data_IF_869590051248
#
_entry.id   IF_869590051248
#
_cell.length_a   1.000
_cell.length_b   1.000
_cell.length_c   1.000
_cell.angle_alpha   90.00
_cell.angle_beta   90.00
_cell.angle_gamma   90.00
#
_symmetry.space_group_name_H-M   'P 1'
#
loop_
_entity.id
_entity.type
_entity.pdbx_description
1 polymer ?
#
# COMPACT_ATOMS: atom_id res chain seq x y z
N UNK A 1 19.07 20.50 2.78
CA UNK A 1 19.69 21.34 2.76
C UNK A 1 20.99 20.53 2.41
N UNK A 2 21.74 21.26 0.88
CA UNK A 2 22.84 21.02 0.14
C UNK A 2 23.91 20.94 0.71
N UNK A 3 24.87 20.59 1.30
CA UNK A 3 26.31 20.82 1.64
C UNK A 3 27.28 19.56 1.20
N UNK A 4 28.30 20.16 0.51
CA UNK A 4 29.21 19.40 -0.80
C UNK A 4 28.73 18.62 -1.63
N UNK A 5 27.30 19.00 -2.18
CA UNK A 5 26.64 18.21 -3.28
C UNK A 5 25.69 16.78 -2.76
N UNK A 6 25.69 16.39 -1.26
CA UNK A 6 24.89 15.96 -0.74
C UNK A 6 23.95 16.25 0.05
N UNK A 7 22.48 15.78 0.10
CA UNK A 7 21.09 16.45 0.32
C UNK A 7 21.20 15.83 1.89
N UNK A 8 21.27 16.63 2.75
CA UNK A 8 21.57 16.59 4.01
C UNK A 8 20.17 16.74 5.46
N UNK A 9 19.72 15.87 6.06
CA UNK A 9 18.57 16.47 7.60
C UNK A 9 19.60 17.35 8.43
N UNK A 10 18.95 18.60 8.47
CA UNK A 10 19.29 19.84 8.89
C UNK A 10 18.31 20.05 10.26
N UNK A 11 18.68 20.00 11.57
CA UNK A 11 17.69 20.71 12.74
C UNK A 11 17.20 22.05 11.92
N UNK A 12 16.07 22.11 12.02
CA UNK A 12 15.34 23.24 12.18
C UNK A 12 14.42 23.78 12.51
N UNK A 13 13.73 24.98 12.49
CA UNK A 13 12.93 25.71 12.92
C UNK A 13 11.38 25.63 12.14
N UNK A 14 10.41 24.97 12.26
CA UNK A 14 9.15 24.96 11.92
C UNK A 14 8.27 26.15 12.08
N UNK A 15 7.95 26.11 10.49
CA UNK A 15 7.24 27.57 11.00
C UNK A 15 5.73 26.88 10.43
N UNK A 16 4.67 27.12 11.22
CA UNK A 16 3.45 26.19 11.13
C UNK A 16 2.44 26.82 10.08
N UNK A 17 2.17 28.18 9.86
CA UNK A 17 2.11 28.97 9.29
C UNK A 17 2.58 28.18 7.85
N UNK A 18 3.47 28.06 7.26
CA UNK A 18 3.91 27.72 6.34
C UNK A 18 3.16 25.99 6.05
N UNK A 19 2.45 25.16 6.63
CA UNK A 19 2.65 23.67 7.10
C UNK A 19 1.32 23.71 7.51
N UNK A 20 0.23 24.23 7.76
CA UNK A 20 -1.05 23.93 8.00
C UNK A 20 -2.19 25.30 7.15
N UNK A 21 -2.46 24.30 5.98
CA UNK A 21 -3.44 24.76 4.90
C UNK A 21 -4.45 24.74 5.13
N UNK A 22 -5.34 25.52 5.04
CA UNK A 22 -6.83 26.06 5.43
C UNK A 22 -7.25 26.28 4.05
N UNK A 23 -7.72 25.87 3.24
CA UNK A 23 -8.02 26.76 1.98
C UNK A 23 -9.94 27.01 2.07
N UNK A 24 -10.01 28.35 1.26
CA UNK A 24 -11.12 28.47 1.02
C UNK A 24 -11.36 27.82 0.03
N UNK A 25 -12.91 26.88 0.47
CA UNK A 25 -13.41 26.01 -0.35
C UNK A 25 -14.90 26.89 -0.36
N UNK A 26 -15.41 27.34 -1.89
CA UNK A 26 -16.30 27.80 -2.29
C UNK A 26 -17.65 27.42 -1.07
N UNK A 27 -18.79 28.12 -1.40
CA UNK A 27 -20.03 27.42 -0.49
C UNK A 27 -21.35 26.15 -1.00
N UNK A 28 -20.65 26.83 -2.52
CA UNK A 28 -21.99 25.94 -3.38
C UNK A 28 -21.08 25.07 -3.74
N UNK A 29 -21.15 23.90 -3.40
CA UNK A 29 -20.30 22.56 -4.12
C UNK A 29 -21.58 21.62 -4.32
N UNK A 30 -21.57 21.09 -5.88
CA UNK A 30 -22.48 20.35 -6.21
C UNK A 30 -22.12 18.51 -5.57
N UNK A 31 -20.86 18.50 -5.28
CA UNK A 31 -20.30 17.42 -4.96
C UNK A 31 -19.51 17.64 -3.87
N UNK A 32 -20.01 17.50 -2.74
CA UNK A 32 -18.37 17.66 -1.55
C UNK A 32 -17.57 16.42 -1.52
N UNK A 33 -17.91 15.23 -1.59
CA UNK A 33 -16.72 13.83 -1.98
C UNK A 33 -15.84 14.18 -3.17
N UNK A 34 -16.13 14.38 -4.83
CA UNK A 34 -15.41 14.80 -5.99
C UNK A 34 -14.67 15.97 -5.54
N UNK A 35 -15.09 17.13 -4.67
CA UNK A 35 -14.23 18.40 -4.05
C UNK A 35 -13.10 17.53 -3.48
N UNK A 36 -12.81 16.62 -2.59
CA UNK A 36 -12.04 16.30 -1.70
C UNK A 36 -10.97 15.09 -2.54
N UNK A 37 -11.79 14.02 -3.68
CA UNK A 37 -10.88 13.72 -4.63
C UNK A 37 -10.15 14.49 -5.48
N UNK A 38 -10.93 15.75 -6.27
CA UNK A 38 -10.09 16.06 -7.03
C UNK A 38 -9.12 17.55 -6.54
N UNK A 39 -9.03 18.00 -5.15
CA UNK A 39 -7.87 18.50 -4.59
C UNK A 39 -7.09 17.31 -4.67
N UNK A 40 -7.02 16.33 -3.74
CA UNK A 40 -6.26 15.44 -3.72
C UNK A 40 -5.11 14.68 -4.91
N UNK A 41 -5.51 14.85 -6.09
CA UNK A 41 -5.64 14.42 -7.09
C UNK A 41 -4.66 15.83 -7.85
N UNK A 42 -5.16 16.76 -7.62
CA UNK A 42 -4.42 18.45 -7.57
C UNK A 42 -3.14 18.41 -6.83
N UNK A 43 -2.91 17.72 -5.59
CA UNK A 43 -1.42 18.15 -4.98
C UNK A 43 -0.81 17.15 -5.44
N UNK A 44 -1.54 15.84 -5.82
CA UNK A 44 -0.51 14.97 -6.19
C UNK A 44 0.25 14.91 -7.66
N UNK A 45 -0.01 16.14 -8.12
CA UNK A 45 0.52 16.75 -9.90
C UNK A 45 1.62 18.25 -9.03
N UNK A 46 1.56 18.43 -7.74
CA UNK A 46 2.97 19.50 -7.68
C UNK A 46 3.68 18.97 -6.45
N UNK A 47 4.76 19.13 -6.29
CA UNK A 47 5.78 18.76 -5.66
C UNK A 47 5.82 20.19 -4.28
N UNK A 48 6.59 19.07 -3.08
CA UNK A 48 6.38 19.67 -1.78
C UNK A 48 7.72 20.74 -1.94
N UNK A 49 7.72 22.02 -1.51
CA UNK A 49 8.65 22.74 -1.75
C UNK A 49 10.31 22.46 -0.79
N UNK A 50 11.34 21.79 -1.34
CA UNK A 50 12.50 21.59 -0.86
C UNK A 50 12.86 22.75 0.82
N UNK A 51 12.58 24.26 0.13
CA UNK A 51 12.67 25.10 0.94
C UNK A 51 12.63 24.73 2.92
N UNK A 52 11.59 24.00 2.86
CA UNK A 52 10.69 23.84 4.23
C UNK A 52 10.84 22.38 4.73
N UNK A 53 10.37 22.06 5.69
CA UNK A 53 9.82 20.50 6.00
C UNK A 53 9.35 20.01 5.17
N UNK A 54 9.74 18.55 4.82
CA UNK A 54 9.06 17.82 3.58
C UNK A 54 7.64 17.12 3.90
N UNK A 55 6.75 18.36 4.58
CA UNK A 55 5.04 17.66 5.11
C UNK A 55 3.95 18.99 5.35
N UNK A 56 2.98 18.87 4.24
CA UNK A 56 1.59 19.43 4.88
C UNK A 56 0.69 18.88 5.43
N UNK A 57 -0.20 19.55 6.03
CA UNK A 57 -1.27 19.42 6.55
C UNK A 57 -2.53 20.17 6.14
N UNK A 58 -3.55 19.77 5.09
CA UNK A 58 -4.58 20.40 4.75
C UNK A 58 -5.72 20.27 5.32
N UNK A 59 -6.72 20.90 5.98
CA UNK A 59 -7.61 20.78 6.59
C UNK A 59 -9.06 21.37 5.61
N UNK A 60 -9.43 20.56 5.23
CA UNK A 60 -10.68 20.93 4.01
C UNK A 60 -11.74 20.79 5.21
N UNK A 61 -12.62 22.26 5.66
CA UNK A 61 -13.52 22.16 6.50
C UNK A 61 -15.15 22.09 5.48
N UNK A 62 -15.08 20.74 4.89
CA UNK A 62 -16.13 20.72 4.14
C UNK A 62 -17.00 19.25 4.27
N UNK A 63 -18.57 19.45 4.85
CA UNK A 63 -19.11 18.35 5.22
C UNK A 63 -18.98 17.17 3.69
N UNK A 64 -18.68 16.47 3.85
CA UNK A 64 -18.85 15.16 3.24
C UNK A 64 -19.65 14.36 3.39
N UNK A 65 -20.12 12.81 2.34
CA UNK A 65 -21.10 12.07 2.82
C UNK A 65 -20.64 11.49 4.51
N UNK A 66 -19.43 11.27 4.86
CA UNK A 66 -19.32 10.49 5.63
C UNK A 66 -18.23 11.03 6.70
N UNK A 67 -18.03 12.44 7.23
CA UNK A 67 -17.61 12.84 7.99
C UNK A 67 -17.46 14.23 7.58
N UNK A 68 -17.65 15.64 8.63
CA UNK A 68 -18.26 17.09 8.76
C UNK A 68 -16.43 17.98 8.76
N UNK A 69 -15.67 17.48 8.20
CA UNK A 69 -14.28 17.93 8.21
C UNK A 69 -12.90 16.64 7.67
N UNK A 70 -12.33 17.15 6.45
CA UNK A 70 -11.52 16.11 5.97
C UNK A 70 -10.07 16.81 6.29
N UNK A 71 -9.48 16.02 6.79
CA UNK A 71 -7.86 16.10 7.03
C UNK A 71 -6.91 15.44 6.07
N UNK A 72 -6.32 16.20 5.20
CA UNK A 72 -5.17 14.98 4.23
C UNK A 72 -3.67 15.88 4.16
N UNK A 73 -3.04 14.57 4.87
CA UNK A 73 -1.28 14.62 5.20
C UNK A 73 -0.94 14.51 3.83
N UNK A 74 0.23 15.54 3.78
CA UNK A 74 0.70 15.00 2.48
C UNK A 74 2.41 15.08 2.75
N UNK A 75 3.03 14.15 2.88
CA UNK A 75 4.36 14.20 3.43
C UNK A 75 5.35 13.59 2.10
N UNK A 76 6.37 13.78 1.88
CA UNK A 76 7.60 13.51 1.15
C UNK A 76 8.12 12.22 1.34
N UNK A 77 8.15 10.81 0.72
CA UNK A 77 8.71 9.82 1.25
C UNK A 77 10.13 9.52 1.29
N UNK A 78 10.86 10.32 1.59
CA UNK A 78 12.19 10.66 2.26
C UNK A 78 11.74 10.22 3.72
N UNK A 79 10.98 11.29 4.34
CA UNK A 79 10.64 11.25 5.93
C UNK A 79 10.79 9.79 6.28
N UNK A 80 9.68 8.83 5.82
CA UNK A 80 9.78 7.41 6.29
C UNK A 80 8.43 6.59 4.93
N UNK A 81 8.94 5.46 5.99
CA UNK A 81 8.06 4.72 5.19
C UNK A 81 6.48 4.77 6.03
N UNK A 82 5.41 3.30 5.85
CA UNK A 82 4.48 3.84 6.07
C UNK A 82 4.71 3.73 8.06
N UNK A 83 5.37 2.47 8.06
CA UNK A 83 5.07 2.22 9.48
C UNK A 83 6.08 3.61 10.12
N UNK A 84 7.42 3.70 10.25
CA UNK A 84 7.48 5.52 10.01
C UNK A 84 6.80 6.53 10.47
N UNK A 85 5.91 6.42 9.18
CA UNK A 85 4.73 7.66 9.47
C UNK A 85 3.70 7.29 10.45
N UNK A 86 3.25 5.83 10.40
CA UNK A 86 2.47 5.52 11.68
C UNK A 86 3.29 5.70 13.68
N UNK A 87 4.45 5.44 13.33
CA UNK A 87 5.27 6.06 14.32
C UNK A 87 4.87 7.27 14.88
N UNK A 88 5.19 8.64 13.92
CA UNK A 88 4.90 9.43 14.09
C UNK A 88 3.94 10.03 14.20
N UNK A 89 2.48 9.66 13.59
CA UNK A 89 1.35 10.19 14.12
C UNK A 89 1.12 9.79 15.64
N UNK A 90 1.38 8.45 16.17
CA UNK A 90 1.30 7.90 17.44
C UNK A 90 2.12 8.92 18.32
N UNK A 91 3.42 9.41 17.79
CA UNK A 91 3.92 10.28 18.66
C UNK A 91 3.88 11.62 18.93
N UNK A 92 3.19 12.23 17.98
CA UNK A 92 2.23 13.44 17.75
C UNK A 92 0.88 13.52 18.54
N UNK A 93 0.50 11.99 19.18
CA UNK A 93 -0.47 12.11 19.75
C UNK A 93 -0.59 11.68 21.30
N UNK A 94 -1.72 11.82 22.15
CA UNK A 94 -1.95 11.83 23.61
C UNK A 94 -2.79 11.09 23.81
N UNK A 95 -3.14 10.81 25.42
CA UNK A 95 -4.31 9.90 25.69
C UNK A 95 -5.35 10.90 26.07
N UNK A 96 -6.49 11.15 25.94
CA UNK A 96 -7.32 11.84 26.24
C UNK A 96 -7.48 11.95 27.50
N UNK A 97 -7.20 11.15 28.75
CA UNK A 97 -7.21 10.56 29.97
C UNK A 97 -5.78 11.29 30.73
N UNK A 98 -4.45 11.38 29.77
CA UNK A 98 -3.39 11.76 30.66
C UNK A 98 -2.61 12.39 29.17
N UNK A 99 -2.75 13.75 29.28
CA UNK A 99 -1.86 14.85 27.98
C UNK A 99 -0.71 14.55 27.78
N UNK A 100 0.20 13.77 29.00
CA UNK A 100 1.69 12.92 28.57
C UNK A 100 2.31 11.88 28.45
N UNK A 101 0.87 10.90 28.57
CA UNK A 101 0.90 9.93 28.04
C UNK A 101 0.96 9.36 26.35
N UNK A 102 1.79 8.96 26.04
CA UNK A 102 1.42 8.24 24.19
C UNK A 102 0.46 7.24 24.40
N UNK A 103 -0.55 7.16 22.98
CA UNK A 103 -1.44 6.29 23.17
C UNK A 103 -1.20 4.55 23.24
N UNK A 104 -1.81 4.31 23.98
CA UNK A 104 -1.54 2.69 24.48
C UNK A 104 -2.12 1.94 23.07
N UNK A 105 -0.80 0.86 22.93
CA UNK A 105 -0.82 0.15 22.06
C UNK A 105 -0.87 -1.25 22.28
N UNK A 106 -2.11 -1.82 21.65
CA UNK A 106 -2.68 -3.41 21.82
C UNK A 106 -1.10 -4.27 21.69
N UNK A 107 -0.14 -4.85 22.61
CA UNK A 107 0.99 -5.42 22.69
C UNK A 107 0.09 -6.66 22.19
N UNK A 108 0.40 -7.53 21.68
CA UNK A 108 0.59 -8.78 21.43
C UNK A 108 1.40 -9.25 21.74
N UNK A 109 1.58 -10.26 22.83
CA UNK A 109 2.77 -10.80 23.16
C UNK A 109 2.55 -11.78 22.14
N UNK A 110 4.26 -12.46 21.66
CA UNK A 110 4.71 -13.60 20.45
C UNK A 110 4.56 -14.39 21.28
N UNK A 111 3.73 -15.40 20.74
CA UNK A 111 3.58 -16.65 20.96
C UNK A 111 5.11 -17.60 20.84
N UNK A 112 5.50 -17.63 21.94
CA UNK A 112 6.94 -18.62 21.24
C UNK A 112 6.42 -19.53 20.00
N UNK A 113 7.44 -19.71 19.06
CA UNK A 113 7.11 -20.64 17.75
C UNK A 113 6.94 -22.14 18.41
N UNK A 114 6.24 -22.96 18.29
CA UNK A 114 5.76 -24.35 18.76
C UNK A 114 7.29 -25.05 18.33
N UNK A 115 7.78 -25.80 18.89
CA UNK A 115 8.63 -26.75 19.04
C UNK A 115 8.32 -27.77 17.64
N UNK A 116 10.10 -27.92 16.49
CA UNK A 116 10.00 -28.01 15.10
C UNK A 116 9.33 -29.83 15.50
N UNK A 117 8.64 -29.83 15.24
CA UNK A 117 7.86 -31.69 14.71
C UNK A 117 8.52 -31.84 13.75
N UNK A 118 8.50 -32.93 13.36
CA UNK A 118 9.06 -33.90 12.04
C UNK A 118 8.37 -33.00 10.90
N UNK A 119 7.47 -32.77 10.64
CA UNK A 119 7.19 -31.85 9.78
C UNK A 119 8.11 -30.73 9.21
N UNK A 120 8.75 -30.49 10.10
CA UNK A 120 9.77 -28.93 10.31
C UNK A 120 10.77 -29.08 9.01
N UNK A 121 11.37 -30.35 8.71
CA UNK A 121 12.42 -30.53 7.56
C UNK A 121 11.58 -30.19 5.68
N UNK A 122 10.36 -30.43 6.02
CA UNK A 122 9.96 -30.70 5.19
C UNK A 122 9.01 -29.25 4.91
N UNK A 123 8.60 -28.60 5.90
CA UNK A 123 8.64 -27.21 6.33
C UNK A 123 9.69 -26.37 5.21
N UNK A 124 11.05 -26.66 5.93
CA UNK A 124 12.10 -25.76 5.61
C UNK A 124 11.71 -25.71 4.12
N UNK A 125 12.09 -27.47 3.51
CA UNK A 125 12.59 -27.67 1.96
C UNK A 125 11.39 -26.53 1.06
N UNK A 126 9.87 -26.69 1.45
CA UNK A 126 9.22 -25.72 0.88
C UNK A 126 9.61 -24.00 0.87
N UNK A 127 9.65 -23.61 2.18
CA UNK A 127 10.56 -22.47 2.39
C UNK A 127 11.24 -22.30 1.23
N UNK A 128 12.53 -22.90 1.33
CA UNK A 128 13.78 -22.79 0.55
C UNK A 128 13.00 -22.44 -1.01
N UNK A 129 12.30 -23.84 -1.43
CA UNK A 129 12.25 -24.07 -2.86
C UNK A 129 10.94 -22.74 -3.13
N UNK A 130 10.13 -22.35 -2.41
CA UNK A 130 9.29 -21.12 -2.78
C UNK A 130 9.98 -19.60 -2.95
N UNK A 131 10.92 -19.80 -2.20
CA UNK A 131 11.57 -18.43 -1.85
C UNK A 131 12.64 -18.78 -3.22
N UNK A 132 13.27 -19.51 -3.66
CA UNK A 132 14.07 -19.74 -4.79
C UNK A 132 13.11 -19.44 -5.90
N UNK A 133 11.90 -20.14 -6.28
CA UNK A 133 11.01 -19.77 -6.94
C UNK A 133 10.67 -18.55 -7.42
N UNK A 134 10.08 -17.60 -6.36
CA UNK A 134 9.70 -16.23 -5.77
C UNK A 134 10.75 -15.50 -6.46
N UNK A 135 12.11 -15.40 -5.81
CA UNK A 135 12.87 -14.55 -6.56
C UNK A 135 13.87 -14.58 -8.08
N UNK A 136 13.64 -15.66 -7.99
CA UNK A 136 13.41 -16.38 -9.77
C UNK A 136 12.73 -15.58 -10.79
N UNK A 137 11.36 -15.47 -10.12
CA UNK A 137 10.33 -15.16 -10.66
C UNK A 137 10.33 -13.58 -11.08
N UNK A 138 10.65 -12.91 -9.52
CA UNK A 138 11.30 -11.34 -9.13
C UNK A 138 12.02 -10.74 -10.28
N UNK A 139 13.28 -11.32 -10.65
CA UNK A 139 14.29 -10.89 -11.41
C UNK A 139 13.26 -11.27 -12.85
N UNK A 140 13.19 -12.38 -13.32
CA UNK A 140 12.18 -12.97 -14.67
C UNK A 140 11.47 -11.56 -15.24
N UNK A 141 10.55 -10.94 -13.88
CA UNK A 141 9.60 -9.93 -14.47
C UNK A 141 10.45 -8.67 -14.74
N UNK A 142 11.89 -8.17 -13.48
CA UNK A 142 12.09 -7.21 -14.02
C UNK A 142 12.95 -7.59 -14.96
N UNK A 143 13.43 -8.01 -15.77
CA UNK A 143 14.25 -8.55 -16.72
C UNK A 143 13.44 -8.71 -18.02
N UNK A 144 12.54 -9.38 -18.41
CA UNK A 144 12.03 -9.62 -19.46
C UNK A 144 10.50 -9.96 -19.39
N UNK A 145 9.75 -10.92 -18.26
CA UNK A 145 8.64 -11.56 -18.04
C UNK A 145 7.47 -10.04 -17.90
N UNK A 146 7.47 -9.97 -18.62
CA UNK A 146 6.16 -8.94 -19.01
C UNK A 146 4.56 -8.72 -18.75
N UNK A 147 4.22 -8.52 -18.26
CA UNK A 147 2.21 -8.76 -18.39
C UNK A 147 1.63 -8.16 -19.48
N UNK A 148 0.38 -9.57 -19.28
CA UNK A 148 -0.44 -8.81 -20.27
C UNK A 148 -0.66 -7.54 -20.46
N UNK A 149 -0.87 -6.31 -21.56
CA UNK A 149 -0.87 -5.51 -22.10
C UNK A 149 -3.04 -5.35 -22.20
N UNK A 150 -3.07 -4.26 -20.43
CA UNK A 150 -4.47 -4.57 -20.45
C UNK A 150 -4.92 -3.21 -20.16
N UNK A 151 -6.71 -3.26 -19.99
CA UNK A 151 -6.47 -1.58 -20.08
C UNK A 151 -6.38 -0.65 -18.95
N UNK A 152 -5.54 -1.59 -17.93
CA UNK A 152 -5.07 -0.84 -16.89
C UNK A 152 -3.57 -0.49 -16.92
N UNK A 153 -3.17 -0.92 -17.95
CA UNK A 153 -1.68 -1.06 -18.29
C UNK A 153 -0.92 0.77 -18.84
N UNK A 154 -2.32 1.69 -19.13
CA UNK A 154 -2.55 2.94 -19.38
C UNK A 154 -1.78 3.07 -21.18
N UNK A 155 -2.04 4.26 -21.44
CA UNK A 155 -1.44 4.34 -22.94
C UNK A 155 0.48 4.66 -22.38
N UNK A 156 0.85 3.43 -23.08
CA UNK A 156 2.29 3.39 -23.05
C UNK A 156 3.37 5.17 -23.92
N UNK A 157 2.48 5.77 -23.99
CA UNK A 157 2.90 7.34 -24.51
C UNK A 157 4.11 7.79 -23.41
N UNK A 158 5.29 7.74 -24.44
CA UNK A 158 6.22 8.34 -23.71
C UNK A 158 6.34 10.31 -23.03
N UNK A 159 5.96 10.20 -22.12
CA UNK A 159 5.53 10.88 -21.11
C UNK A 159 6.39 10.55 -20.06
N UNK A 160 6.60 11.79 -19.06
CA UNK A 160 7.32 11.54 -17.69
C UNK A 160 6.93 10.67 -16.88
N UNK A 161 5.75 9.99 -16.73
CA UNK A 161 5.00 9.20 -15.69
C UNK A 161 4.60 9.60 -14.64
N UNK A 162 3.98 10.81 -15.11
CA UNK A 162 3.13 11.67 -14.24
C UNK A 162 1.93 12.41 -15.00
N UNK A 163 1.39 11.39 -15.51
CA UNK A 163 -0.08 11.58 -15.84
C UNK A 163 -0.97 11.74 -14.68
N UNK A 164 -2.00 13.02 -15.00
CA UNK A 164 -3.03 13.55 -13.72
C UNK A 164 -3.46 12.20 -13.09
N UNK A 165 -2.94 11.98 -11.97
CA UNK A 165 -3.46 10.62 -10.92
C UNK A 165 -5.07 11.30 -10.77
N UNK A 166 -6.07 10.50 -10.81
CA UNK A 166 -6.62 10.65 -10.19
C UNK A 166 -7.54 9.46 -8.64
N UNK A 167 -8.03 10.47 -8.10
CA UNK A 167 -8.11 9.43 -6.39
C UNK A 167 -9.25 9.18 -6.76
N UNK A 168 -10.14 8.56 -6.04
CA UNK A 168 -10.97 7.89 -6.09
C UNK A 168 -11.48 7.10 -4.52
N UNK A 169 -11.85 7.21 -3.53
CA UNK A 169 -12.27 6.55 -2.39
C UNK A 169 -13.93 6.09 -2.07
N UNK A 170 -13.48 4.91 -1.08
CA UNK A 170 -14.95 4.62 -0.88
C UNK A 170 -15.07 3.93 0.51
N UNK A 171 -15.74 4.35 1.44
CA UNK A 171 -15.92 3.59 2.77
C UNK A 171 -16.28 2.39 2.86
N UNK A 172 -15.66 2.07 3.46
CA UNK A 172 -16.67 0.51 3.63
C UNK A 172 -16.54 -0.30 5.18
N UNK A 173 -17.69 -0.95 5.99
CA UNK A 173 -17.86 -1.46 6.96
C UNK A 173 -16.70 -2.33 7.56
N UNK A 174 -16.05 -2.28 8.50
CA UNK A 174 -14.80 -3.08 9.08
C UNK A 174 -15.75 -4.36 9.30
N UNK A 175 -17.04 -3.86 10.39
CA UNK A 175 -17.55 -5.42 10.74
C UNK A 175 -18.14 -6.38 9.69
N UNK A 176 -18.58 -5.55 8.58
CA UNK A 176 -18.56 -6.97 7.28
C UNK A 176 -17.05 -7.52 7.03
N UNK A 177 -16.33 -6.78 7.04
CA UNK A 177 -15.24 -7.40 6.55
C UNK A 177 -14.60 -8.25 7.70
N UNK A 178 -15.23 -7.91 9.34
CA UNK A 178 -14.80 -8.93 10.10
C UNK A 178 -15.62 -10.00 10.37
N UNK A 179 -17.04 -9.89 9.76
CA UNK A 179 -17.78 -11.04 9.07
C UNK A 179 -17.13 -11.93 8.42
N UNK A 180 -16.91 -11.84 6.91
CA UNK A 180 -16.67 -12.19 5.92
C UNK A 180 -15.43 -13.25 6.81
N UNK A 181 -14.41 -12.19 6.81
CA UNK A 181 -13.19 -12.94 8.06
C UNK A 181 -13.37 -13.76 8.55
N UNK A 182 -14.33 -14.26 10.00
CA UNK A 182 -14.96 -15.19 10.89
C UNK A 182 -15.29 -15.97 10.07
N UNK A 183 -16.10 -15.61 9.44
CA UNK A 183 -16.51 -16.85 8.53
C UNK A 183 -16.20 -17.87 7.43
N UNK A 184 -15.35 -16.98 6.97
CA UNK A 184 -13.93 -17.55 6.16
C UNK A 184 -12.87 -17.96 6.95
N UNK A 185 -12.68 -18.26 8.19
CA UNK A 185 -11.22 -18.09 8.78
C UNK A 185 -10.22 -17.81 8.27
N UNK A 186 -9.93 -16.32 7.84
CA UNK A 186 -9.07 -15.91 6.62
C UNK A 186 -8.72 -14.66 8.20
N UNK A 187 -7.73 -13.79 7.34
CA UNK A 187 -7.45 -12.02 7.72
C UNK A 187 -7.86 -11.38 6.72
N UNK A 188 -8.05 -9.85 7.11
CA UNK A 188 -8.48 -8.59 7.29
C UNK A 188 -8.12 -8.56 5.76
N UNK A 189 -6.72 -8.73 5.46
CA UNK A 189 -5.98 -8.53 4.56
C UNK A 189 -6.29 -9.90 3.29
N UNK A 190 -7.01 -10.61 3.60
CA UNK A 190 -7.12 -12.07 2.90
C UNK A 190 -8.44 -11.39 2.18
N UNK A 191 -9.45 -10.70 3.04
CA UNK A 191 -10.68 -10.09 2.56
C UNK A 191 -10.76 -8.79 1.56
N UNK A 192 -9.70 -7.68 2.18
CA UNK A 192 -9.56 -7.07 1.09
C UNK A 192 -8.93 -7.14 0.38
N UNK A 193 -7.97 -8.46 -0.15
CA UNK A 193 -7.46 -8.62 -1.11
C UNK A 193 -8.34 -9.41 -2.28
N UNK A 194 -9.33 -10.23 -1.87
CA UNK A 194 -10.69 -11.11 -2.34
C UNK A 194 -11.38 -9.83 -2.68
N UNK A 195 -11.64 -8.59 -2.31
CA UNK A 195 -12.88 -7.94 -2.60
C UNK A 195 -12.11 -7.13 -3.94
N UNK A 196 -10.89 -6.54 -3.63
CA UNK A 196 -9.94 -5.85 -4.96
C UNK A 196 -9.68 -6.88 -6.23
N UNK A 197 -9.54 -8.09 -6.06
CA UNK A 197 -9.45 -8.93 -7.03
C UNK A 197 -10.91 -9.24 -7.59
N UNK A 198 -11.87 -9.32 -7.21
CA UNK A 198 -13.22 -9.35 -7.64
C UNK A 198 -13.66 -7.88 -8.27
N UNK A 199 -13.19 -6.80 -7.57
CA UNK A 199 -13.44 -5.58 -8.69
C UNK A 199 -12.89 -5.06 -9.76
N UNK A 200 -11.65 -5.76 -9.73
CA UNK A 200 -10.76 -5.87 -10.61
C UNK A 200 -11.29 -6.69 -12.12
N UNK A 201 -11.59 -7.81 -11.60
CA UNK A 201 -11.85 -8.55 -12.61
C UNK A 201 -13.45 -8.88 -13.36
N UNK A 202 -14.33 -7.86 -12.67
CA UNK A 202 -15.44 -6.91 -12.98
C UNK A 202 -15.06 -5.31 -13.63
N UNK A 203 -14.10 -4.87 -13.30
CA UNK A 203 -13.92 -3.53 -13.78
C UNK A 203 -13.76 -4.01 -15.44
N UNK A 204 -12.15 -5.14 -15.52
CA UNK A 204 -11.35 -5.65 -16.74
C UNK A 204 -12.61 -6.08 -17.57
N UNK A 205 -13.39 -6.95 -17.12
CA UNK A 205 -14.84 -7.67 -18.15
C UNK A 205 -15.76 -6.59 -18.26
N UNK A 206 -16.16 -4.93 -17.81
CA UNK A 206 -16.67 -4.26 -18.40
C UNK A 206 -15.72 -3.83 -19.86
N UNK A 207 -14.39 -3.36 -19.19
CA UNK A 207 -13.95 -2.68 -20.43
C UNK A 207 -13.41 -3.75 -21.69
N UNK A 208 -13.56 -4.67 -21.34
CA UNK A 208 -13.22 -5.63 -22.67
C UNK A 208 -14.51 -6.16 -23.59
N UNK A 209 -15.83 -5.74 -22.73
CA UNK A 209 -17.20 -5.91 -23.70
C UNK A 209 -17.54 -4.46 -24.05
N UNK A 210 -16.89 -3.10 -23.70
CA UNK A 210 -17.08 -1.66 -24.38
C UNK A 210 -16.27 -1.83 -26.11
N UNK A 211 -15.63 -2.60 -25.79
CA UNK A 211 -14.44 -2.61 -27.16
C UNK A 211 -14.97 -3.35 -28.29
N UNK A 212 -15.90 -3.94 -27.83
CA UNK A 212 -16.96 -4.70 -28.73
C UNK A 212 -18.05 -4.19 -29.50
N UNK A 213 -17.76 -3.76 -30.73
CA UNK A 213 -19.02 -2.99 -31.60
C UNK A 213 -20.33 -4.18 -31.13
N UNK A 214 -21.55 -3.27 -31.02
CA UNK A 214 -22.72 -4.20 -31.21
C UNK A 214 -23.45 -5.54 -29.70
N UNK A 215 -24.52 -4.62 -28.90
CA UNK A 215 -25.25 -5.62 -28.13
C UNK A 215 -24.76 -5.28 -26.83
N UNK A 216 -25.51 -4.61 -25.81
CA UNK A 216 -25.83 -4.25 -24.63
C UNK A 216 -24.98 -5.07 -23.91
N UNK A 217 -24.19 -4.69 -23.28
CA UNK A 217 -23.12 -5.51 -21.89
C UNK A 217 -24.02 -5.95 -20.87
N UNK A 218 -25.09 -6.70 -20.75
CA UNK A 218 -25.25 -7.60 -20.02
C UNK A 218 -24.47 -8.02 -19.40
N UNK A 219 -24.08 -7.72 -17.44
CA UNK A 219 -23.33 -8.33 -16.38
C UNK A 219 -22.79 -9.79 -16.67
N UNK A 220 -23.40 -10.60 -17.56
CA UNK A 220 -23.47 -12.47 -17.44
C UNK A 220 -22.60 -12.89 -18.59
N UNK A 221 -22.30 -12.16 -19.69
CA UNK A 221 -21.11 -12.51 -20.73
C UNK A 221 -19.55 -12.04 -20.11
N UNK A 222 -18.97 -12.89 -19.88
CA UNK A 222 -17.36 -12.98 -19.39
C UNK A 222 -16.97 -12.48 -21.09
N UNK A 223 -16.68 -11.25 -20.93
CA UNK A 223 -15.31 -10.68 -22.35
C UNK A 223 -14.49 -11.00 -21.64
N UNK A 224 -13.80 -11.58 -20.70
CA UNK A 224 -11.96 -11.51 -20.47
C UNK A 224 -11.07 -12.27 -21.30
N UNK A 225 -10.21 -11.87 -22.20
CA UNK A 225 -8.99 -12.31 -22.73
C UNK A 225 -8.90 -13.71 -21.81
N UNK A 226 -8.54 -15.21 -22.54
CA UNK A 226 -7.90 -16.09 -21.75
C UNK A 226 -6.06 -15.70 -21.82
N UNK A 227 -5.90 -16.13 -20.64
CA UNK A 227 -4.59 -16.61 -19.89
C UNK A 227 -3.97 -14.61 -19.50
N UNK A 228 -4.93 -13.74 -19.11
CA UNK A 228 -4.35 -12.53 -18.45
C UNK A 228 -3.26 -12.97 -17.47
N UNK A 229 -2.47 -12.70 -17.99
CA UNK A 229 -1.42 -12.28 -16.50
C UNK A 229 -1.26 -11.06 -16.16
N UNK A 230 -1.65 -11.04 -15.02
CA UNK A 230 -1.11 -9.32 -14.09
C UNK A 230 -0.32 -10.15 -12.75
N UNK A 231 0.47 -8.90 -12.56
CA UNK A 231 1.04 -8.56 -11.05
C UNK A 231 0.46 -7.92 -10.51
N UNK A 232 0.60 -7.97 -9.48
CA UNK A 232 0.81 -6.47 -8.10
C UNK A 232 1.74 -6.88 -7.51
N UNK A 233 2.31 -5.41 -7.32
CA UNK A 233 3.91 -5.63 -6.03
C UNK A 233 3.36 -4.98 -4.58
N UNK A 234 3.00 -6.21 -4.07
CA UNK A 234 2.88 -5.56 -2.23
C UNK A 234 3.75 -5.47 -1.89
N UNK A 235 4.13 -3.90 -1.21
CA UNK A 235 4.70 -3.59 -0.46
C UNK A 235 4.52 -3.94 1.48
N UNK A 236 6.02 -4.77 1.92
CA UNK A 236 5.72 -4.87 3.17
C UNK A 236 7.10 -4.65 4.05
N UNK A 237 6.60 -4.39 5.51
CA UNK A 237 7.57 -4.08 6.55
C UNK A 237 8.23 -4.95 6.66
N UNK A 238 10.05 -5.04 6.81
CA UNK A 238 10.76 -6.32 7.03
C UNK A 238 11.33 -6.03 7.93
N UNK A 239 11.07 -5.12 9.01
CA UNK A 239 11.64 -5.19 10.25
C UNK A 239 11.74 -5.96 11.33
N UNK A 240 12.47 -6.36 11.70
CA UNK A 240 12.60 -7.76 12.67
C UNK A 240 11.45 -7.35 14.02
N UNK A 241 10.70 -6.74 14.28
CA UNK A 241 9.28 -6.21 15.45
C UNK A 241 8.19 -6.66 14.39
N UNK A 242 7.50 -7.50 14.55
CA UNK A 242 6.03 -7.18 13.80
C UNK A 242 5.25 -5.95 14.44
N UNK A 243 4.67 -5.58 13.77
CA UNK A 243 3.59 -4.62 13.21
C UNK A 243 3.73 -3.05 14.54
N UNK A 244 2.84 -3.41 15.25
CA UNK A 244 2.99 -1.67 16.47
C UNK A 244 3.85 -1.81 17.19
N UNK A 245 4.45 -2.88 17.40
CA UNK A 245 5.27 -3.54 18.96
C UNK A 245 6.65 -2.62 17.67
N UNK A 246 7.01 -2.39 16.69
CA UNK A 246 8.22 -1.53 15.63
C UNK A 246 7.99 -0.78 16.48
N UNK A 247 6.42 -0.28 16.28
CA UNK A 247 6.16 1.40 16.69
C UNK A 247 6.72 1.86 18.13
N UNK A 248 6.39 1.04 18.87
CA UNK A 248 6.78 1.36 20.53
C UNK A 248 8.12 1.44 20.71
N UNK A 249 8.95 0.01 20.02
CA UNK A 249 10.62 0.06 20.31
C UNK A 249 10.99 1.72 19.43
N UNK A 250 10.92 1.75 18.24
CA UNK A 250 11.38 2.78 17.94
C UNK A 250 11.21 4.19 18.49
N UNK A 251 10.12 4.26 19.34
CA UNK A 251 10.16 5.84 19.69
C UNK A 251 10.24 5.53 21.17
N UNK A 252 11.16 4.25 21.99
CA UNK A 252 11.60 3.93 22.95
C UNK A 252 13.67 4.44 22.87
N UNK A 253 13.97 5.60 23.73
CA UNK A 253 15.40 5.79 23.47
C UNK A 253 16.09 4.62 24.08
N UNK A 254 17.64 4.40 23.06
CA UNK A 254 18.06 3.76 22.95
C UNK A 254 17.86 2.39 22.37
N UNK A 255 16.39 2.25 22.01
CA UNK A 255 16.46 1.10 20.51
C UNK A 255 17.19 0.69 20.00
N UNK A 256 17.18 -0.97 19.19
CA UNK A 256 18.02 -1.23 18.33
C UNK A 256 17.15 -0.78 16.76
N UNK A 257 15.45 -0.36 17.12
CA UNK A 257 14.64 -0.31 16.21
C UNK A 257 15.08 1.16 15.25
N UNK A 258 15.44 0.89 13.69
CA UNK A 258 15.59 2.02 13.46
C UNK A 258 14.51 2.99 12.69
N UNK A 259 14.25 4.07 12.36
CA UNK A 259 13.92 4.95 11.72
C UNK A 259 14.41 4.74 10.30
N UNK A 260 13.60 5.06 9.27
CA UNK A 260 13.41 5.23 7.82
C UNK A 260 13.02 4.17 6.87
N UNK A 261 13.19 4.13 5.77
CA UNK A 261 12.51 3.18 4.77
C UNK A 261 12.95 1.37 4.60
N UNK A 262 12.39 0.67 5.04
CA UNK A 262 12.75 -0.66 5.18
C UNK A 262 11.64 -1.19 5.08
N UNK A 263 10.98 -1.13 3.35
CA UNK A 263 10.08 -1.85 2.90
C UNK A 263 10.90 -2.85 2.25
N UNK A 264 9.92 -4.33 1.80
CA UNK A 264 10.16 -4.91 1.07
C UNK A 264 9.36 -5.37 -0.29
N UNK A 265 9.40 -6.01 -1.60
CA UNK A 265 8.42 -6.18 -2.62
C UNK A 265 8.49 -7.17 -2.46
N UNK A 266 7.30 -7.83 -2.69
CA UNK A 266 6.60 -9.15 -3.13
C UNK A 266 5.57 -8.98 -4.38
N UNK A 267 5.44 -10.11 -5.61
CA UNK A 267 5.07 -10.14 -6.14
C UNK A 267 4.27 -11.32 -6.58
N UNK A 268 2.75 -10.53 -6.01
CA UNK A 268 1.61 -11.01 -6.09
C UNK A 268 0.54 -11.30 -7.49
N UNK A 269 0.50 -12.65 -7.88
CA UNK A 269 -0.25 -12.74 -9.16
C UNK A 269 -1.49 -12.37 -8.73
N UNK A 270 -1.76 -11.67 -9.63
CA UNK A 270 -3.38 -11.23 -9.52
C UNK A 270 -4.30 -12.48 -10.81
N UNK A 271 -5.17 -13.32 -10.39
CA UNK A 271 -5.81 -14.16 -11.50
C UNK A 271 -7.01 -13.50 -11.45
N UNK A 272 -7.50 -12.70 -13.28
CA UNK A 272 -8.07 -12.18 -13.11
C UNK A 272 -9.59 -13.32 -13.79
N UNK A 273 -10.15 -13.23 -13.17
CA UNK A 273 -11.69 -14.28 -13.78
C UNK A 273 -12.96 -14.11 -13.32
N UNK A 274 -13.70 -14.14 -13.69
CA UNK A 274 -15.23 -14.09 -13.22
C UNK A 274 -15.87 -15.56 -12.45
N UNK A 275 -16.15 -15.29 -11.05
CA UNK A 275 -16.26 -16.45 -10.23
C UNK A 275 -17.70 -16.36 -9.91
N UNK A 276 -18.77 -17.67 -9.62
CA UNK A 276 -20.14 -17.95 -9.19
C UNK A 276 -20.21 -17.26 -8.07
N UNK A 277 -19.41 -17.95 -7.27
CA UNK A 277 -19.38 -17.78 -5.80
C UNK A 277 -18.50 -16.56 -5.78
N UNK A 278 -18.87 -15.76 -4.64
CA UNK A 278 -18.18 -14.71 -4.60
C UNK A 278 -17.14 -14.82 -3.39
N UNK A 279 -17.28 -15.99 -2.81
CA UNK A 279 -16.32 -16.02 -1.87
C UNK A 279 -14.67 -16.93 -2.50
N UNK A 280 -15.08 -16.86 -3.33
CA UNK A 280 -13.64 -17.52 -4.35
C UNK A 280 -13.00 -16.87 -4.53
N UNK A 281 -13.15 -15.27 -4.29
CA UNK A 281 -11.80 -14.45 -4.68
C UNK A 281 -11.12 -14.03 -3.18
N UNK A 282 -12.08 -14.23 -2.26
CA UNK A 282 -11.16 -14.78 -0.91
C UNK A 282 -10.52 -15.66 -0.63
N UNK A 283 -10.75 -17.07 -1.50
CA UNK A 283 -10.03 -18.44 -0.88
C UNK A 283 -9.08 -18.19 -1.85
N UNK A 284 -9.28 -17.25 -2.74
CA UNK A 284 -7.83 -17.45 -3.71
C UNK A 284 -6.65 -16.87 -3.01
N UNK A 285 -7.47 -14.98 -2.84
CA UNK A 285 -6.44 -14.28 -2.34
C UNK A 285 -6.01 -15.10 -1.01
N UNK A 286 -6.64 -15.80 -0.25
CA UNK A 286 -5.84 -16.59 1.38
C UNK A 286 -4.60 -17.60 0.71
N UNK A 287 -5.25 -18.44 -0.75
CA UNK A 287 -3.98 -19.13 -0.91
C UNK A 287 -2.99 -19.16 -1.34
N UNK A 288 -2.63 -17.70 -2.33
CA UNK A 288 -1.92 -16.99 -3.16
C UNK A 288 -1.24 -16.06 -1.34
N UNK A 289 -1.63 -15.40 -0.96
CA UNK A 289 -1.23 -14.89 0.40
C UNK A 289 -0.36 -16.04 1.26
N UNK A 290 -1.40 -17.11 1.62
CA UNK A 290 -0.69 -17.82 2.79
C UNK A 290 1.00 -18.82 2.17
N UNK A 291 0.52 -18.95 0.77
CA UNK A 291 1.72 -19.36 -0.43
C UNK A 291 3.52 -18.81 -0.09
N UNK A 292 2.67 -17.00 -0.73
CA UNK A 292 3.61 -15.58 0.03
C UNK A 292 4.14 -15.65 1.22
N UNK A 293 3.56 -16.27 2.05
CA UNK A 293 3.97 -15.72 3.67
C UNK A 293 5.12 -17.16 3.81
N UNK A 294 5.04 -18.49 3.22
CA UNK A 294 5.95 -19.11 2.82
C UNK A 294 7.03 -18.75 2.00
N UNK A 295 7.65 -17.62 1.78
CA UNK A 295 8.97 -17.30 1.30
C UNK A 295 9.09 -16.33 1.67
N UNK A 296 10.70 -16.21 1.71
CA UNK A 296 11.57 -15.17 1.99
C UNK A 296 11.98 -13.91 1.21
N UNK A 297 10.77 -13.96 -0.32
CA UNK A 297 10.98 -12.71 -1.08
C UNK A 297 11.44 -11.43 -0.74
N UNK A 298 10.30 -10.89 0.26
CA UNK A 298 10.24 -9.56 0.64
C UNK A 298 11.72 -9.16 1.11
N UNK A 299 12.43 -9.85 1.70
CA UNK A 299 14.50 -9.76 2.34
C UNK A 299 14.54 -10.07 0.83
N UNK A 300 14.75 -10.70 -0.02
CA UNK A 300 15.70 -11.20 -0.92
C UNK A 300 15.15 -9.80 -2.12
N UNK A 301 14.27 -9.11 -2.21
CA UNK A 301 13.67 -8.02 -3.27
C UNK A 301 14.49 -6.59 -2.86
N UNK A 302 14.11 -6.50 -1.30
CA UNK A 302 15.26 -5.87 -0.74
C UNK A 302 16.10 -5.04 -1.03
N UNK A 303 17.17 -6.34 -0.58
CA UNK A 303 18.68 -6.21 -0.83
C UNK A 303 18.97 -5.96 -2.33
N UNK A 304 18.43 -7.16 -3.12
CA UNK A 304 18.66 -6.85 -4.71
C UNK A 304 18.39 -5.48 -4.90
N UNK A 305 17.33 -4.93 -4.92
CA UNK A 305 16.89 -3.20 -5.33
C UNK A 305 18.02 -2.79 -4.69
N UNK A 306 18.23 -2.36 -3.06
CA UNK A 306 19.03 -1.53 -2.39
C UNK A 306 20.80 -1.84 -3.19
N UNK A 307 20.90 -3.06 -3.67
CA UNK A 307 22.56 -3.16 -4.36
C UNK A 307 22.44 -2.63 -5.51
N UNK A 308 20.90 -2.57 -6.83
CA UNK A 308 20.93 -2.24 -7.81
C UNK A 308 20.93 -0.48 -7.56
N UNK A 309 20.28 -0.01 -6.35
CA UNK A 309 20.61 1.65 -6.45
C UNK A 309 21.92 1.82 -5.90
N UNK A 310 22.43 1.25 -5.45
CA UNK A 310 23.95 1.37 -4.58
C UNK A 310 24.97 1.44 -6.21
N UNK A 311 24.62 0.46 -7.13
CA UNK A 311 25.50 0.58 -8.40
C UNK A 311 24.90 1.10 -9.13
N UNK A 312 23.58 1.58 -9.38
CA UNK A 312 23.59 2.09 -10.21
C UNK A 312 22.99 3.77 -10.41
N UNK A 313 22.76 4.20 -9.04
CA UNK A 313 22.30 5.35 -8.68
C UNK A 313 21.11 5.57 -8.80
N UNK A 314 20.39 6.54 -8.04
CA UNK A 314 18.93 7.08 -8.39
C UNK A 314 18.97 7.37 -9.83
N UNK A 315 18.36 7.36 -10.53
CA UNK A 315 18.25 7.89 -12.05
C UNK A 315 16.97 9.14 -11.56
N UNK A 316 17.42 10.39 -11.09
CA UNK A 316 16.73 11.75 -10.84
C UNK A 316 16.13 12.23 -12.15
#
# INVERSE_FOLDING_TARGET
>A
MKKDGEMKWVRTKVDLDKHVIVPTLHHTIDSPDKTVEDYISNLSKTSIEFSKPLWELHILNLKTSDAESIAVFRIHHSLGDGMSLMSLVLACSRQISNPEALPTLPVKKSSNPDPVNSGGIWWTIQLVWNTIVDVLMFVATALFLKDTVTPLSGGQEKGDGLGSRRFVYRTVSLDDIKLIKNGMKTTINDVVMGVSLAGLSRYLNRRYGEDKEDKGATEKKNNLPKNIRLRATLLMNIRPSPGIHALADMMEKGSKAKWGNWIGSVLLPFVIALRDDPLDYVRQAKATIDRKKHSREAIFTFFIIKMVLKLFGIKV
#
